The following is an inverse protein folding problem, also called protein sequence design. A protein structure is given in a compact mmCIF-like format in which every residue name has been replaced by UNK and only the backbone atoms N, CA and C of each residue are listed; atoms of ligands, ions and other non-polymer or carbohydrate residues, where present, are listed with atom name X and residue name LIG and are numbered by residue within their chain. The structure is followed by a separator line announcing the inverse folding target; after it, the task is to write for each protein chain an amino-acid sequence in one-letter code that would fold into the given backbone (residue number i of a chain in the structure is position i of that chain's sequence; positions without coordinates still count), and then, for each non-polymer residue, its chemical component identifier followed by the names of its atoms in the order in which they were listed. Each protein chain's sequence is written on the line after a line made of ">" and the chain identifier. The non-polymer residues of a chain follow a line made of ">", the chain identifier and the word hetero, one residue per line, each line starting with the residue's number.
data_IF_751731077424
#
_entry.id   IF_751731077424
#
_cell.length_a   1.000
_cell.length_b   1.000
_cell.length_c   1.000
_cell.angle_alpha   90.00
_cell.angle_beta   90.00
_cell.angle_gamma   90.00
#
_symmetry.space_group_name_H-M   'P 1'
#
loop_
_entity.id
_entity.type
_entity.pdbx_description
1 polymer ?
#
# COMPACT_ATOMS: atom_id res chain seq x y z
N UNK A 1 -11.13 -14.54 -5.04
CA UNK A 1 -9.96 -14.61 -3.77
C UNK A 1 -10.42 -13.38 -2.85
N UNK A 2 -10.23 -13.47 -1.84
CA UNK A 2 -10.75 -12.59 -0.95
C UNK A 2 -10.24 -10.87 -1.07
N UNK A 3 -8.72 -11.44 -1.86
CA UNK A 3 -7.88 -10.09 -2.72
C UNK A 3 -8.32 -9.58 -4.21
N UNK A 4 -9.00 -10.64 -5.00
CA UNK A 4 -9.97 -10.13 -5.80
C UNK A 4 -10.55 -9.57 -6.09
N UNK A 5 -10.56 -8.11 -6.03
CA UNK A 5 -11.45 -6.56 -6.29
C UNK A 5 -11.46 -5.86 -7.34
N UNK A 6 -12.72 -6.18 -8.30
CA UNK A 6 -13.27 -5.17 -9.13
C UNK A 6 -13.03 -3.55 -9.05
N UNK A 7 -13.15 -3.91 -7.93
CA UNK A 7 -13.08 -1.53 -7.08
C UNK A 7 -11.99 -1.77 -6.19
N UNK A 8 -11.20 -0.23 -6.24
CA UNK A 8 -10.34 0.29 -5.39
C UNK A 8 -11.22 0.10 -4.09
N UNK A 9 -9.32 -0.38 -3.12
CA UNK A 9 -10.17 -0.09 -1.62
C UNK A 9 -10.92 0.73 -0.90
N UNK A 10 -12.34 0.85 -0.06
CA UNK A 10 -13.06 1.84 0.20
C UNK A 10 -12.36 3.14 1.02
N UNK A 11 -11.57 2.27 1.69
CA UNK A 11 -10.70 3.35 2.58
C UNK A 11 -9.84 4.10 2.10
N UNK A 12 -9.03 3.49 0.83
CA UNK A 12 -8.49 4.67 -0.22
C UNK A 12 -9.31 5.54 -0.92
N UNK A 13 -10.17 4.97 -1.51
CA UNK A 13 -11.04 6.39 -2.38
C UNK A 13 -11.79 6.93 -1.52
N UNK A 14 -12.27 6.81 0.08
CA UNK A 14 -12.57 7.55 0.62
C UNK A 14 -11.83 8.90 1.35
N UNK A 15 -10.36 8.34 1.09
CA UNK A 15 -8.90 8.94 1.43
C UNK A 15 -8.75 9.88 0.39
N UNK A 16 -8.59 9.65 -0.55
CA UNK A 16 -8.39 10.34 -2.05
C UNK A 16 -9.32 11.45 -2.39
N UNK A 17 -10.79 11.21 -2.05
CA UNK A 17 -11.91 11.87 -2.32
C UNK A 17 -12.30 13.02 -1.37
N UNK A 18 -11.82 12.50 0.12
CA UNK A 18 -11.71 13.48 1.41
C UNK A 18 -10.22 14.78 1.25
N UNK A 19 -9.77 14.48 0.11
CA UNK A 19 -8.31 15.57 -0.01
C UNK A 19 -8.86 16.12 -1.47
N UNK A 20 -9.46 15.81 -2.29
CA UNK A 20 -9.89 16.45 -3.62
C UNK A 20 -8.44 15.92 -4.12
N UNK A 21 -7.35 15.06 -4.01
CA UNK A 21 -6.14 14.12 -4.45
C UNK A 21 -6.71 14.30 -5.92
N UNK A 22 -5.89 14.90 -6.12
CA UNK A 22 -4.94 14.81 -7.93
C UNK A 22 -3.52 14.29 -7.95
N UNK A 23 -3.20 13.79 -8.68
CA UNK A 23 -1.92 13.64 -9.21
C UNK A 23 -1.11 14.50 -9.64
N UNK A 24 -1.53 14.52 -10.76
CA UNK A 24 -1.10 16.31 -11.78
C UNK A 24 0.32 15.62 -12.45
N UNK A 25 0.84 14.11 -12.56
CA UNK A 25 1.62 13.75 -13.00
C UNK A 25 2.54 13.64 -11.35
N UNK A 26 2.59 13.06 -10.32
CA UNK A 26 3.45 13.07 -9.52
C UNK A 26 3.38 11.86 -9.77
N UNK A 27 3.96 10.48 -8.90
CA UNK A 27 4.78 9.46 -9.06
C UNK A 27 3.73 8.82 -8.04
N UNK A 28 3.29 7.78 -8.16
CA UNK A 28 2.38 6.64 -7.12
C UNK A 28 2.86 5.08 -7.46
N UNK A 29 2.85 4.35 -6.23
CA UNK A 29 3.38 2.74 -5.82
C UNK A 29 2.18 2.41 -5.53
N UNK A 30 1.55 1.17 -5.67
CA UNK A 30 0.68 0.51 -5.06
C UNK A 30 1.73 -1.00 -4.27
N UNK A 31 1.94 -0.95 -3.54
CA UNK A 31 2.59 -2.07 -3.23
C UNK A 31 1.55 -3.20 -2.33
N UNK A 32 2.27 -4.82 -3.90
CA UNK A 32 1.17 -5.76 -3.51
C UNK A 32 -0.32 -5.29 -4.26
N UNK A 33 0.25 -5.28 -5.74
CA UNK A 33 -1.40 -4.55 -6.11
C UNK A 33 -2.02 -5.04 -6.90
N UNK A 34 -1.87 -7.23 -6.66
CA UNK A 34 -2.73 -7.79 -6.84
C UNK A 34 -3.44 -7.32 -8.56
N UNK A 35 -4.49 -7.53 -8.62
CA UNK A 35 -4.91 -7.60 -10.17
C UNK A 35 -5.44 -5.99 -10.47
N UNK A 36 -4.52 -4.90 -10.07
CA UNK A 36 -4.42 -4.16 -10.05
C UNK A 36 -5.45 -2.55 -9.90
N UNK A 37 -6.75 -3.21 -9.41
CA UNK A 37 -7.74 -1.93 -8.93
C UNK A 37 -7.31 -0.61 -8.23
N UNK A 38 -6.30 -1.08 -6.70
CA UNK A 38 -6.12 0.42 -6.47
C UNK A 38 -4.86 1.60 -7.25
N UNK A 39 -4.28 0.59 -8.36
CA UNK A 39 -3.47 1.37 -8.87
C UNK A 39 -3.73 1.83 -10.37
N UNK A 40 -5.00 1.67 -10.68
CA UNK A 40 -6.09 1.86 -11.66
C UNK A 40 -6.36 3.41 -11.34
N UNK A 41 -7.27 3.09 -9.66
CA UNK A 41 -7.77 4.24 -9.29
C UNK A 41 -6.86 5.26 -9.42
N UNK A 42 -5.66 5.40 -8.75
CA UNK A 42 -4.32 6.38 -8.78
C UNK A 42 -4.19 6.89 -10.02
N UNK A 43 -4.07 6.12 -11.35
CA UNK A 43 -3.63 6.68 -12.09
C UNK A 43 -4.70 7.44 -13.01
N UNK A 44 -5.81 7.03 -12.64
CA UNK A 44 -7.28 8.15 -12.84
C UNK A 44 -6.90 9.20 -12.21
N UNK A 45 -6.53 9.35 -11.29
CA UNK A 45 -6.64 10.59 -10.17
C UNK A 45 -4.80 11.34 -10.71
N UNK A 46 -4.54 10.97 -12.22
CA UNK A 46 -3.75 11.37 -12.77
C UNK A 46 -2.07 11.67 -12.07
N UNK A 47 -1.64 10.66 -11.39
CA UNK A 47 -0.23 9.68 -10.97
C UNK A 47 0.24 8.76 -12.06
N UNK A 48 1.17 9.41 -12.17
CA UNK A 48 2.05 8.40 -12.88
C UNK A 48 2.26 7.10 -12.06
N UNK A 49 1.21 6.30 -11.77
CA UNK A 49 1.55 5.04 -11.22
C UNK A 49 2.38 3.57 -11.64
N UNK A 50 2.88 2.56 -10.84
CA UNK A 50 3.50 1.72 -10.58
C UNK A 50 2.40 1.14 -9.86
N UNK A 51 2.45 -0.50 -10.21
CA UNK A 51 1.85 -1.36 -9.45
C UNK A 51 2.88 -1.95 -9.33
N UNK A 52 3.26 -3.29 -8.24
CA UNK A 52 3.82 -4.59 -7.96
C UNK A 52 3.46 -5.31 -7.26
N UNK A 53 3.45 -6.69 -7.87
CA UNK A 53 3.38 -8.13 -6.72
C UNK A 53 4.51 -8.82 -7.16
N UNK A 54 4.67 -9.54 -5.87
CA UNK A 54 5.78 -10.80 -5.93
C UNK A 54 5.55 -11.91 -6.85
N UNK A 55 4.12 -12.22 -7.33
CA UNK A 55 3.43 -13.70 -8.18
C UNK A 55 3.11 -12.60 -9.25
N UNK A 56 4.23 -13.38 -10.16
CA UNK A 56 4.16 -12.51 -11.89
C UNK A 56 2.60 -13.60 -12.43
N UNK A 57 1.94 -13.88 -11.83
CA UNK A 57 0.66 -14.19 -11.75
C UNK A 57 -0.34 -13.28 -11.74
N UNK A 58 -0.13 -12.71 -11.28
CA UNK A 58 -1.32 -11.57 -10.41
C UNK A 58 -0.81 -10.56 -11.42
N UNK A 59 0.03 -10.04 -11.89
CA UNK A 59 1.21 -9.41 -12.42
C UNK A 59 0.62 -9.73 -13.88
N UNK A 60 0.63 -10.76 -14.58
CA UNK A 60 0.10 -10.99 -15.52
C UNK A 60 -1.96 -10.59 -15.75
N UNK A 61 -2.57 -11.17 -14.75
CA UNK A 61 -4.09 -11.19 -14.48
C UNK A 61 -4.01 -9.28 -14.92
N UNK A 62 -3.49 -8.41 -13.72
CA UNK A 62 -3.59 -7.51 -14.05
C UNK A 62 -3.38 -6.56 -15.54
N UNK A 63 -2.58 -6.97 -16.52
CA UNK A 63 -2.17 -6.44 -17.48
C UNK A 63 -3.46 -6.88 -18.78
N UNK A 64 -3.59 -7.73 -18.12
CA UNK A 64 -4.79 -8.80 -19.54
C UNK A 64 -6.34 -8.36 -18.70
N UNK A 65 -6.15 -7.77 -17.94
CA UNK A 65 -7.81 -6.75 -16.71
C UNK A 65 -7.89 -5.57 -17.74
N UNK A 66 -6.37 -4.83 -17.32
CA UNK A 66 -6.18 -3.28 -17.64
C UNK A 66 -5.79 -3.13 -19.48
N UNK A 67 -6.08 -3.52 -20.17
CA UNK A 67 -5.69 -3.39 -21.42
C UNK A 67 -5.14 -2.06 -21.50
N UNK A 68 -4.39 -1.55 -22.10
CA UNK A 68 -4.01 -0.30 -22.64
C UNK A 68 -4.14 0.97 -21.23
N UNK A 69 -4.08 0.37 -20.44
CA UNK A 69 -3.72 0.81 -18.92
C UNK A 69 -2.50 1.42 -19.13
N UNK A 70 -2.41 3.28 -18.48
CA UNK A 70 -1.11 3.85 -18.33
C UNK A 70 -0.41 3.17 -16.94
N UNK A 71 -0.69 2.37 -16.38
CA UNK A 71 -0.01 1.68 -14.84
C UNK A 71 0.87 1.08 -15.57
N UNK A 72 2.30 0.97 -14.57
CA UNK A 72 3.48 -0.03 -15.13
C UNK A 72 3.65 -0.79 -13.85
N UNK A 73 2.72 -2.27 -14.41
CA UNK A 73 2.78 -3.34 -13.71
C UNK A 73 4.57 -4.14 -13.67
N UNK A 74 4.63 -4.07 -12.49
CA UNK A 74 6.07 -5.03 -12.47
C UNK A 74 6.17 -5.94 -11.55
N UNK A 75 6.62 -7.03 -11.82
CA UNK A 75 7.34 -8.07 -10.98
C UNK A 75 7.99 -7.57 -9.73
N UNK A 76 8.01 -7.66 -8.77
CA UNK A 76 9.18 -7.49 -7.82
C UNK A 76 8.80 -8.16 -6.20
N UNK A 77 9.86 -8.25 -5.88
CA UNK A 77 9.72 -8.83 -4.30
C UNK A 77 9.97 -7.15 -3.44
N UNK A 78 9.13 -7.55 -2.40
CA UNK A 78 9.41 -6.16 -1.54
C UNK A 78 10.63 -5.84 -0.25
N UNK A 79 10.87 -7.68 -0.65
CA UNK A 79 12.58 -7.61 0.54
C UNK A 79 13.78 -7.34 -0.49
N UNK A 80 13.69 -7.42 -2.30
CA UNK A 80 14.17 -7.43 -2.75
C UNK A 80 13.89 -6.10 -3.82
N UNK A 81 13.85 -4.89 -3.26
CA UNK A 81 13.24 -3.80 -4.38
C UNK A 81 14.69 -3.36 -5.87
N UNK A 82 14.33 -2.91 -6.64
CA UNK A 82 15.24 -2.43 -7.32
C UNK A 82 15.97 -0.89 -6.48
N UNK A 83 16.67 -0.48 -6.61
CA UNK A 83 17.64 0.61 -5.64
C UNK A 83 17.04 1.65 -6.45
N UNK A 84 16.75 1.92 -7.43
CA UNK A 84 15.99 2.98 -8.08
C UNK A 84 14.51 3.57 -7.74
N UNK A 85 14.29 2.52 -6.75
CA UNK A 85 12.76 2.87 -6.40
C UNK A 85 12.71 3.31 -5.03
N UNK A 86 14.18 3.81 -4.72
CA UNK A 86 14.20 4.36 -3.07
C UNK A 86 14.10 5.89 -3.12
N UNK A 87 13.27 6.18 -2.33
CA UNK A 87 12.47 7.64 -2.34
C UNK A 87 12.22 8.63 -4.17
N UNK A 88 11.29 7.42 -4.12
CA UNK A 88 11.03 7.67 -5.73
C UNK A 88 9.81 7.79 -5.94
N UNK A 89 8.42 7.60 -4.69
CA UNK A 89 7.70 7.74 -5.03
C UNK A 89 6.66 9.09 -4.17
N UNK A 90 6.25 9.74 -4.51
CA UNK A 90 5.48 10.99 -4.29
C UNK A 90 4.16 10.14 -3.59
N UNK A 91 3.78 9.38 -3.71
CA UNK A 91 2.55 8.66 -2.76
C UNK A 91 3.14 7.16 -3.09
N UNK A 92 2.68 6.69 -1.71
CA UNK A 92 2.63 4.69 -1.57
C UNK A 92 1.36 4.30 -1.19
N UNK A 93 1.25 3.21 -1.65
CA UNK A 93 0.31 2.85 -0.98
C UNK A 93 0.23 1.36 -0.70
N UNK A 94 -0.21 0.69 0.44
CA UNK A 94 -0.30 -0.69 0.73
C UNK A 94 -1.66 -0.83 1.48
N UNK A 95 -1.84 -1.99 0.86
CA UNK A 95 -3.29 -2.66 1.06
C UNK A 95 -3.35 -3.83 2.03
N UNK A 96 -3.30 -4.41 3.17
CA UNK A 96 -3.65 -5.58 3.65
C UNK A 96 -1.68 -6.31 3.38
N UNK A 97 -0.59 -6.04 2.32
CA UNK A 97 0.30 -6.38 1.72
C UNK A 97 1.42 -6.81 3.00
N UNK A 98 1.04 -5.91 3.68
CA UNK A 98 2.16 -6.30 5.07
C UNK A 98 1.68 -7.05 6.26
N UNK A 99 0.23 -7.07 6.16
CA UNK A 99 -0.27 -8.02 7.21
C UNK A 99 -0.43 -9.71 6.44
N UNK A 100 -0.46 -9.55 5.16
CA UNK A 100 0.30 -11.11 4.83
C UNK A 100 1.40 -11.30 5.00
N UNK A 101 2.75 -11.01 6.00
CA UNK A 101 3.36 -11.13 5.77
C UNK A 101 3.68 -11.77 7.60
N UNK A 102 3.75 -12.86 7.89
CA UNK A 102 4.19 -13.24 9.47
C UNK A 102 5.52 -12.30 9.72
N UNK A 103 5.81 -12.02 11.28
CA UNK A 103 7.06 -11.45 11.68
C UNK A 103 7.72 -12.80 11.83
N UNK A 104 9.55 -12.45 11.75
CA UNK A 104 10.06 -10.99 11.67
C UNK A 104 10.22 -9.89 10.25
N UNK A 105 9.34 -11.28 9.12
CA UNK A 105 9.78 -10.78 7.84
C UNK A 105 9.17 -9.68 7.28
N UNK A 106 8.05 -9.19 8.27
CA UNK A 106 7.34 -7.86 8.85
C UNK A 106 7.98 -6.69 8.43
N UNK A 107 8.34 -6.63 9.58
CA UNK A 107 9.52 -5.57 10.04
C UNK A 107 10.63 -5.28 8.62
N UNK A 108 10.94 -6.15 8.03
CA UNK A 108 11.97 -5.98 6.91
C UNK A 108 11.19 -5.20 5.79
N UNK A 109 9.62 -5.60 5.75
CA UNK A 109 9.12 -5.24 4.42
C UNK A 109 8.40 -3.91 4.72
N UNK A 110 8.40 -3.68 6.72
CA UNK A 110 8.08 -2.22 6.46
C UNK A 110 8.78 -1.68 6.38
N UNK A 111 10.29 -1.43 6.64
CA UNK A 111 11.57 -0.54 6.39
C UNK A 111 11.01 -0.40 4.79
N UNK A 112 11.02 -1.59 4.22
CA UNK A 112 11.19 -1.35 2.56
C UNK A 112 9.86 -0.99 1.83
N UNK A 113 8.82 -0.71 2.42
CA UNK A 113 7.61 0.28 2.06
C UNK A 113 8.02 1.68 2.20
N UNK A 114 8.28 1.79 3.52
CA UNK A 114 8.77 3.04 4.08
C UNK A 114 9.90 3.82 3.26
N UNK A 115 10.88 3.15 2.50
CA UNK A 115 12.18 3.93 1.92
C UNK A 115 11.45 3.81 0.58
N UNK A 116 10.32 3.78 -0.31
CA UNK A 116 9.75 3.87 -1.12
C UNK A 116 9.83 5.49 -1.06
N UNK A 117 9.38 5.80 0.04
CA UNK A 117 8.48 6.82 0.28
C UNK A 117 9.80 8.26 -0.54
N UNK A 118 9.21 9.12 -0.84
CA UNK A 118 10.23 10.79 -1.26
C UNK A 118 10.10 11.33 -0.47
N UNK A 119 10.71 12.35 -0.66
CA UNK A 119 11.38 13.60 0.34
C UNK A 119 9.72 14.18 0.25
N UNK A 120 9.56 14.84 0.80
CA UNK A 120 7.93 15.57 0.73
C UNK A 120 6.47 14.18 0.82
N UNK A 121 7.06 12.90 0.34
CA UNK A 121 5.62 12.17 -0.25
C UNK A 121 5.13 11.87 0.96
N UNK A 122 4.17 10.77 0.79
CA UNK A 122 2.81 10.44 1.72
C UNK A 122 2.79 8.63 1.28
N UNK A 123 2.64 8.19 2.93
CA UNK A 123 2.74 6.71 2.78
C UNK A 123 0.90 6.26 3.22
N UNK A 124 0.41 5.88 2.63
CA UNK A 124 -1.40 5.40 2.76
C UNK A 124 -0.76 4.03 3.06
N UNK A 125 -1.25 3.12 4.39
CA UNK A 125 -1.25 2.07 4.98
C UNK A 125 -2.72 1.78 5.50
N UNK A 126 -3.03 0.49 4.49
CA UNK A 126 -4.50 -0.09 5.33
C UNK A 126 -4.21 -1.70 5.62
N UNK A 127 -4.59 -1.68 6.86
CA UNK A 127 -4.36 -3.03 7.65
C UNK A 127 -5.74 -3.42 8.32
N UNK A 128 -5.78 -4.86 8.76
CA UNK A 128 -6.51 -5.39 9.32
C UNK A 128 -6.46 -5.10 10.96
N UNK A 129 -7.20 -4.40 11.72
CA UNK A 129 -7.45 -4.23 13.24
C UNK A 129 -7.25 -5.58 13.89
N UNK A 130 -6.54 -5.61 14.83
CA UNK A 130 -6.52 -6.62 16.22
C UNK A 130 -7.94 -6.11 17.20
N UNK A 131 -8.38 -7.06 17.76
CA UNK A 131 -9.49 -6.69 17.96
C UNK A 131 -9.21 -8.01 19.87
N UNK A 132 -10.00 -8.13 20.61
CA UNK A 132 -10.24 -8.72 21.56
C UNK A 132 -10.63 -10.49 21.04
N UNK A 133 -11.32 -10.05 20.04
CA UNK A 133 -11.91 -11.78 19.38
C UNK A 133 -10.75 -12.15 18.66
N UNK A 134 -9.45 -11.38 18.15
CA UNK A 134 -8.55 -11.92 17.33
C UNK A 134 -6.90 -11.86 17.83
N UNK A 135 -6.05 -12.94 17.56
CA UNK A 135 -4.49 -12.81 17.74
C UNK A 135 -4.10 -12.59 17.09
N UNK A 136 -2.42 -12.47 17.27
CA UNK A 136 -1.61 -12.03 16.50
C UNK A 136 -1.14 -13.06 15.43
N UNK A 137 -1.93 -14.47 15.39
CA UNK A 137 -1.83 -15.35 14.67
C UNK A 137 -2.58 -15.77 13.93
N UNK A 138 -3.72 -14.87 13.94
CA UNK A 138 -4.98 -15.46 13.42
C UNK A 138 -4.74 -14.15 11.43
N UNK A 139 -4.16 -15.40 10.73
CA UNK A 139 -3.45 -14.69 9.63
C UNK A 139 -3.22 -15.78 8.99
N UNK A 140 -3.13 -15.80 7.52
CA UNK A 140 -2.69 -14.17 6.75
C UNK A 140 -4.63 -13.72 6.14
N UNK A 141 -4.48 -12.46 6.20
CA UNK A 141 -3.67 -11.10 6.65
C UNK A 141 -3.74 -11.10 8.23
N UNK A 142 -3.17 -11.23 8.98
CA UNK A 142 -2.43 -10.93 10.37
C UNK A 142 -3.28 -9.73 10.96
N UNK A 143 -4.07 -9.68 11.94
CA UNK A 143 -4.49 -8.53 12.12
C UNK A 143 -3.32 -7.75 12.93
N UNK A 144 -3.37 -6.88 12.67
CA UNK A 144 -2.29 -5.48 13.67
C UNK A 144 -2.80 -4.74 14.90
N UNK A 145 -1.64 -4.19 15.87
CA UNK A 145 -2.36 -3.80 16.80
C UNK A 145 -1.78 -2.33 16.29
N UNK A 146 -2.57 -1.46 16.78
CA UNK A 146 -2.30 -0.21 16.96
C UNK A 146 -0.70 0.49 16.61
N UNK A 147 -0.11 -0.29 17.72
CA UNK A 147 1.47 0.18 17.82
C UNK A 147 2.46 -0.53 16.50
N UNK A 148 1.72 -1.79 16.14
CA UNK A 148 2.51 -2.05 14.52
C UNK A 148 1.92 -1.53 13.69
N UNK A 149 0.72 -0.49 13.55
CA UNK A 149 0.81 0.20 12.41
C UNK A 149 1.52 1.80 12.71
N UNK A 150 2.09 1.85 14.20
CA UNK A 150 2.72 3.33 13.95
C UNK A 150 4.12 3.01 13.88
N UNK A 151 4.38 1.68 14.04
CA UNK A 151 5.75 1.57 13.77
C UNK A 151 6.34 1.85 12.23
N UNK A 152 5.41 1.77 11.36
CA UNK A 152 5.61 1.68 9.98
C UNK A 152 6.37 3.52 9.73
N UNK A 153 6.51 4.44 11.27
CA UNK A 153 7.27 5.53 11.31
C UNK A 153 8.49 5.14 11.45
N UNK A 154 9.09 5.08 10.23
CA UNK A 154 10.62 4.39 10.49
C UNK A 154 11.37 4.82 9.19
N UNK A 155 12.88 5.18 8.88
CA UNK A 155 13.35 5.31 7.87
C UNK A 155 13.20 6.91 7.77
N UNK A 156 12.77 7.93 8.99
CA UNK A 156 11.98 9.09 8.54
C UNK A 156 10.70 9.70 8.35
N UNK A 157 9.81 8.73 8.16
CA UNK A 157 8.72 8.85 8.33
C UNK A 157 7.97 9.25 9.81
N UNK A 158 7.26 10.19 9.55
CA UNK A 158 6.20 10.53 10.43
C UNK A 158 4.80 10.20 10.37
N UNK A 159 4.20 9.80 11.77
CA UNK A 159 2.87 9.08 11.75
C UNK A 159 1.80 10.42 11.70
N UNK A 160 1.17 10.87 10.60
CA UNK A 160 -0.22 12.12 10.27
C UNK A 160 -1.12 11.32 11.38
N UNK A 161 -1.47 10.29 10.94
CA UNK A 161 -2.36 9.79 11.19
C UNK A 161 -2.86 8.27 11.19
N UNK A 162 -3.39 7.68 12.50
CA UNK A 162 -4.16 6.37 12.63
C UNK A 162 -4.94 6.16 13.21
N UNK A 163 -6.64 6.20 12.00
CA UNK A 163 -7.62 6.27 12.27
C UNK A 163 -8.40 4.81 12.55
N UNK A 164 -9.06 4.17 13.24
CA UNK A 164 -9.71 3.14 13.37
C UNK A 164 -11.45 3.47 12.26
N UNK A 165 -11.79 2.22 11.65
CA UNK A 165 -12.61 2.09 10.63
C UNK A 165 -13.48 0.65 10.88
N UNK A 166 -14.62 1.19 10.55
CA UNK A 166 -15.65 -0.18 10.57
C UNK A 166 -15.10 -1.44 9.85
N UNK A 167 -15.55 -2.57 10.17
CA UNK A 167 -14.72 -3.91 9.79
C UNK A 167 -13.54 -4.64 9.97
N UNK A 168 -13.20 -3.75 11.10
CA UNK A 168 -12.07 -3.86 11.98
C UNK A 168 -10.71 -3.68 11.18
N UNK A 169 -10.98 -1.96 10.60
CA UNK A 169 -9.37 -1.68 10.04
C UNK A 169 -8.95 -0.35 10.64
N UNK A 170 -7.46 -0.71 10.45
CA UNK A 170 -6.54 0.44 10.20
C UNK A 170 -6.66 1.22 8.92
N UNK A 171 -6.42 2.54 9.03
CA UNK A 171 -5.86 3.46 7.74
C UNK A 171 -5.06 4.48 8.71
N UNK A 172 -3.55 4.07 8.35
CA UNK A 172 -2.96 5.04 8.34
C UNK A 172 -2.14 5.77 7.35
N UNK A 173 -1.89 6.93 7.77
CA UNK A 173 -1.18 8.34 6.99
C UNK A 173 -0.30 8.17 7.30
N UNK A 174 1.05 8.90 6.63
CA UNK A 174 2.32 8.37 7.27
C UNK A 174 3.56 9.29 6.48
N UNK A 175 4.08 10.76 6.26
CA UNK A 175 4.98 11.80 5.88
C UNK A 175 6.21 11.71 6.03
N UNK A 176 6.66 11.60 4.91
CA UNK A 176 8.08 12.23 5.03
C UNK A 176 8.52 13.54 4.78
N UNK A 177 9.35 14.13 5.57
CA UNK A 177 9.58 15.41 5.58
C UNK A 177 10.14 15.39 4.35
N UNK A 178 10.38 17.09 3.83
CA UNK A 178 11.15 17.69 2.36
C UNK A 178 12.61 17.58 2.92
#
# INVERSE_FOLDING_TARGET
>A
MPWDRSAPHPLLRTWTAGRGLRGEGRTAVVVGSGLGADAEHLASLGFRTTGFDVAPTAVRLARERHPGSPVSYEVADLLALPAAWRGAFDLVVEVYTLGALPDPPRSDAARAVAGLVAPGGTLLAVAFRRTPATGPADGPPFPLARAEVEALATGGLEVVAVEEHDGPHWRAELHRPA
#
